data_IF_493038145517
#
_entry.id   IF_493038145517
#
_cell.length_a   1.000
_cell.length_b   1.000
_cell.length_c   1.000
_cell.angle_alpha   90.00
_cell.angle_beta   90.00
_cell.angle_gamma   90.00
#
_symmetry.space_group_name_H-M   'P 1'
#
loop_
_entity.id
_entity.type
_entity.pdbx_description
1 polymer ?
#
# COMPACT_ATOMS: atom_id res chain seq x y z
N UNK A 1 11.18 -3.42 14.70
CA UNK A 1 12.26 -4.32 15.30
C UNK A 1 13.30 -4.69 14.32
N UNK A 2 14.46 -4.52 14.41
CA UNK A 2 15.89 -5.15 13.62
C UNK A 2 16.78 -5.94 14.42
N UNK A 3 16.73 -6.78 13.70
CA UNK A 3 17.65 -7.81 13.86
C UNK A 3 19.45 -7.90 13.30
N UNK A 4 20.26 -7.42 13.76
CA UNK A 4 21.69 -7.59 12.86
C UNK A 4 21.71 -5.81 12.22
N UNK A 5 23.17 -5.36 12.03
CA UNK A 5 23.30 -4.21 11.01
C UNK A 5 23.03 -4.59 9.94
N UNK A 6 22.57 -2.67 9.38
CA UNK A 6 22.40 -2.80 7.90
C UNK A 6 23.71 -3.04 6.77
N UNK A 7 24.72 -2.99 7.35
CA UNK A 7 25.47 -3.50 6.64
C UNK A 7 26.47 -5.02 7.17
N UNK A 8 25.55 -5.65 7.48
CA UNK A 8 25.94 -7.20 7.83
C UNK A 8 25.38 -7.85 6.31
N UNK A 9 25.76 -9.42 6.34
CA UNK A 9 25.54 -10.22 5.30
C UNK A 9 24.03 -10.92 5.47
N UNK A 10 23.49 -10.05 6.41
CA UNK A 10 22.00 -11.01 7.01
C UNK A 10 21.28 -9.85 8.06
N UNK A 11 20.05 -9.23 7.62
CA UNK A 11 19.34 -8.36 8.66
C UNK A 11 18.08 -8.75 8.96
N UNK A 12 17.24 -8.95 9.75
CA UNK A 12 16.11 -9.24 9.72
C UNK A 12 15.44 -7.54 10.00
N UNK A 13 13.92 -7.75 9.27
CA UNK A 13 13.44 -6.49 9.69
C UNK A 13 11.95 -7.03 9.81
N UNK A 14 11.19 -6.47 11.26
CA UNK A 14 10.43 -6.70 11.47
C UNK A 14 9.03 -5.63 11.77
N UNK A 15 8.14 -4.89 11.25
CA UNK A 15 7.62 -4.00 11.24
C UNK A 15 5.79 -4.13 10.86
N UNK A 16 5.22 -3.20 12.13
CA UNK A 16 3.71 -3.18 11.55
C UNK A 16 3.27 -2.86 10.09
N UNK A 17 3.34 -3.39 8.67
CA UNK A 17 3.36 -2.76 7.56
C UNK A 17 2.03 -1.72 7.85
N UNK A 18 0.90 -2.33 8.21
CA UNK A 18 -1.05 -1.34 8.05
C UNK A 18 -0.33 -0.38 8.52
N UNK A 19 0.47 -0.22 9.81
CA UNK A 19 0.48 1.34 10.70
C UNK A 19 1.73 2.22 9.68
N UNK A 20 2.54 1.64 8.94
CA UNK A 20 3.19 2.39 8.19
C UNK A 20 2.71 3.02 6.33
N UNK A 21 1.66 2.35 6.15
CA UNK A 21 0.84 2.64 5.42
C UNK A 21 -0.67 3.18 5.71
N UNK A 22 -1.11 3.62 7.23
CA UNK A 22 -1.63 4.45 7.53
C UNK A 22 -2.55 3.86 8.35
N UNK A 23 -3.42 2.76 7.88
CA UNK A 23 -4.17 1.96 9.18
C UNK A 23 -3.61 1.63 10.19
N UNK A 24 -3.92 2.15 11.62
CA UNK A 24 -3.32 1.96 13.12
C UNK A 24 -3.93 0.92 13.33
N UNK A 25 -4.74 0.51 12.75
CA UNK A 25 -5.55 -0.86 13.80
C UNK A 25 -5.47 -2.18 12.57
N UNK A 26 -4.60 -1.94 12.12
CA UNK A 26 -4.60 -3.42 11.06
C UNK A 26 -3.51 -3.94 11.11
N UNK A 27 -3.59 -5.47 11.44
CA UNK A 27 -3.01 -6.70 12.13
C UNK A 27 -1.68 -6.82 11.02
N UNK A 28 -1.80 -6.49 10.07
CA UNK A 28 -0.70 -6.49 9.01
C UNK A 28 0.86 -6.01 9.31
N UNK A 29 1.42 -7.45 9.80
CA UNK A 29 2.76 -7.33 9.93
C UNK A 29 3.90 -7.70 9.34
N UNK A 30 4.38 -7.40 8.61
CA UNK A 30 6.05 -7.53 7.43
C UNK A 30 6.99 -8.01 8.35
N UNK A 31 7.45 -9.49 7.37
CA UNK A 31 8.49 -10.03 8.00
C UNK A 31 9.85 -9.75 6.61
N UNK A 32 10.35 -9.23 6.62
CA UNK A 32 11.26 -9.24 5.56
C UNK A 32 13.02 -9.71 6.36
N UNK A 33 13.59 -10.73 5.71
CA UNK A 33 15.20 -10.72 5.81
C UNK A 33 15.80 -10.30 4.50
N UNK A 34 17.02 -9.28 4.60
CA UNK A 34 17.84 -8.54 3.63
C UNK A 34 19.10 -9.82 3.56
N UNK A 35 19.60 -10.02 2.72
CA UNK A 35 20.85 -10.91 2.30
C UNK A 35 21.56 -10.10 1.52
N UNK A 36 22.68 -10.13 2.01
CA UNK A 36 24.15 -9.18 0.97
C UNK A 36 25.29 -10.08 0.84
N UNK A 37 25.61 -9.91 -0.49
CA UNK A 37 27.06 -10.57 -0.91
C UNK A 37 27.99 -9.75 -0.29
N UNK A 38 29.03 -10.93 0.56
CA UNK A 38 30.48 -10.37 1.24
C UNK A 38 31.75 -11.60 0.49
N UNK A 39 32.53 -10.89 0.97
CA UNK A 39 33.78 -12.03 0.71
C UNK A 39 33.79 -12.93 1.55
N UNK A 40 32.81 -12.75 2.58
CA UNK A 40 32.94 -13.92 3.68
C UNK A 40 31.50 -15.37 3.36
N UNK A 41 31.07 -14.69 2.39
CA UNK A 41 29.76 -15.69 1.76
C UNK A 41 29.15 -14.76 0.89
N UNK A 42 28.97 -16.26 -0.49
CA UNK A 42 28.45 -15.84 -1.40
C UNK A 42 26.82 -16.03 -1.58
N UNK A 43 26.13 -15.18 -1.89
CA UNK A 43 24.51 -14.85 -1.94
C UNK A 43 23.96 -16.20 -3.30
N UNK A 44 23.80 -17.20 -2.77
CA UNK A 44 23.33 -18.08 -3.98
C UNK A 44 22.01 -18.34 -4.51
N UNK A 45 22.54 -18.29 -5.93
CA UNK A 45 21.03 -17.55 -7.14
C UNK A 45 20.17 -18.49 -6.76
N UNK A 46 19.42 -19.60 -5.84
CA UNK A 46 18.86 -20.16 -5.56
C UNK A 46 17.57 -19.44 -5.07
N UNK A 47 17.89 -18.51 -4.17
CA UNK A 47 17.09 -17.78 -3.27
C UNK A 47 16.38 -17.27 -3.89
N UNK A 48 15.99 -16.77 -5.31
CA UNK A 48 15.29 -16.07 -6.37
C UNK A 48 14.07 -17.19 -6.57
N UNK A 49 14.71 -18.81 -6.16
CA UNK A 49 13.48 -19.63 -6.70
C UNK A 49 12.46 -19.98 -5.37
N UNK A 50 13.20 -20.31 -4.03
CA UNK A 50 12.69 -20.43 -3.00
C UNK A 50 13.11 -18.86 -2.29
N UNK A 51 12.56 -18.21 -1.94
CA UNK A 51 13.24 -16.89 -1.25
C UNK A 51 12.54 -17.76 0.75
N UNK A 52 11.35 -17.63 0.28
CA UNK A 52 11.07 -18.69 1.71
C UNK A 52 11.61 -19.18 2.71
N UNK A 53 12.11 -20.51 2.15
CA UNK A 53 13.40 -21.41 2.76
C UNK A 53 14.49 -20.67 3.39
N UNK A 54 15.23 -19.87 2.44
CA UNK A 54 16.12 -19.04 2.84
C UNK A 54 15.59 -17.83 3.64
N UNK A 55 14.63 -17.33 4.10
CA UNK A 55 13.86 -16.59 5.58
C UNK A 55 13.97 -17.60 6.55
N UNK A 56 13.08 -18.37 6.50
CA UNK A 56 12.93 -19.45 7.44
C UNK A 56 14.18 -20.27 8.13
N UNK A 57 14.99 -20.35 7.39
CA UNK A 57 16.52 -21.17 7.43
C UNK A 57 17.52 -20.19 8.22
N UNK A 58 17.72 -18.91 7.52
CA UNK A 58 18.13 -17.91 8.34
C UNK A 58 18.22 -17.48 9.74
N UNK A 59 16.46 -17.84 10.08
CA UNK A 59 16.27 -17.43 11.34
C UNK A 59 15.12 -17.84 12.23
N UNK A 60 15.04 -19.34 12.58
CA UNK A 60 14.80 -20.46 12.87
C UNK A 60 13.67 -19.81 13.99
N UNK A 61 13.49 -19.01 15.08
CA UNK A 61 12.35 -18.40 15.73
C UNK A 61 11.56 -17.86 14.65
N UNK A 62 11.57 -17.61 13.26
CA UNK A 62 10.33 -17.22 12.08
C UNK A 62 10.14 -19.09 11.92
N UNK A 63 10.09 -19.86 12.29
CA UNK A 63 9.27 -21.05 11.61
C UNK A 63 7.68 -21.47 12.00
N UNK A 64 7.10 -20.61 12.95
CA UNK A 64 5.68 -20.47 12.84
C UNK A 64 5.25 -19.73 11.80
N UNK A 65 5.78 -19.25 11.26
CA UNK A 65 5.13 -18.46 9.51
C UNK A 65 4.85 -19.05 8.37
N UNK A 66 3.61 -19.48 8.07
CA UNK A 66 3.03 -19.77 6.79
C UNK A 66 3.62 -19.07 5.76
N UNK A 67 4.75 -19.48 4.79
CA UNK A 67 4.95 -18.84 3.36
C UNK A 67 4.46 -19.13 2.49
N UNK A 68 3.93 -18.33 1.64
CA UNK A 68 3.22 -18.75 0.49
C UNK A 68 4.09 -17.76 -0.47
N UNK A 69 4.85 -18.15 -1.40
CA UNK A 69 5.32 -17.43 -2.62
C UNK A 69 4.41 -16.94 -3.49
N UNK A 70 3.17 -15.88 -3.55
CA UNK A 70 2.96 -15.57 -4.92
C UNK A 70 3.16 -14.47 -5.31
N UNK A 71 2.67 -14.61 -6.68
CA UNK A 71 3.05 -13.10 -7.23
C UNK A 71 2.13 -12.09 -6.53
N UNK A 72 2.56 -10.95 -6.31
CA UNK A 72 2.15 -9.69 -5.64
C UNK A 72 0.77 -9.19 -6.44
N UNK A 73 -0.49 -10.03 -6.75
CA UNK A 73 -1.51 -8.97 -6.76
C UNK A 73 -1.31 -7.79 -6.25
N UNK A 74 -1.77 -6.41 -6.63
CA UNK A 74 -2.06 -5.12 -5.78
C UNK A 74 -3.18 -5.42 -5.20
N UNK A 75 -2.71 -6.04 -3.63
CA UNK A 75 -3.87 -6.85 -2.89
C UNK A 75 -4.90 -5.38 -2.40
N UNK A 76 -5.85 -6.14 -2.68
CA UNK A 76 -7.71 -4.91 -2.49
C UNK A 76 -6.69 -4.42 -1.06
N UNK A 77 -6.44 -4.63 0.14
CA UNK A 77 -6.08 -4.08 1.08
C UNK A 77 -5.12 -2.79 1.20
N UNK A 78 -4.25 -2.95 0.43
CA UNK A 78 -3.28 -2.12 0.14
C UNK A 78 -4.19 -0.75 -0.74
N UNK A 79 -4.84 -0.94 -1.26
CA UNK A 79 -5.71 0.31 -1.85
C UNK A 79 -6.43 0.57 -0.93
N UNK A 80 -7.34 -0.54 -0.10
CA UNK A 80 -8.28 0.24 0.78
C UNK A 80 -7.32 0.74 2.26
N UNK A 81 -5.77 0.61 3.01
CA UNK A 81 -5.14 1.50 3.22
C UNK A 81 -4.83 2.93 2.74
N UNK A 82 -4.92 2.77 1.27
CA UNK A 82 -4.24 4.03 0.95
C UNK A 82 -5.21 5.05 0.32
N UNK A 83 -6.36 4.54 0.28
CA UNK A 83 -7.95 5.20 0.48
C UNK A 83 -7.96 5.96 1.83
N UNK A 84 -8.14 5.07 2.86
CA UNK A 84 -8.46 5.60 4.25
C UNK A 84 -7.43 6.27 4.61
N UNK A 85 -5.99 6.87 4.33
CA UNK A 85 -5.28 7.87 4.19
C UNK A 85 -5.55 8.88 3.30
N UNK A 86 -5.59 8.86 2.06
CA UNK A 86 -6.32 9.76 1.36
C UNK A 86 -7.53 10.65 1.49
N UNK A 87 -8.51 9.83 1.76
CA UNK A 87 -9.35 10.16 2.11
C UNK A 87 -9.42 11.13 3.75
N UNK A 88 -8.54 10.73 4.74
CA UNK A 88 -8.70 11.72 5.61
C UNK A 88 -7.26 12.44 5.42
N UNK A 89 -6.46 12.64 4.61
CA UNK A 89 -5.60 14.08 4.40
C UNK A 89 -6.86 15.08 3.59
N UNK A 90 -7.68 14.70 2.53
CA UNK A 90 -8.71 15.48 2.09
C UNK A 90 -9.70 16.20 2.77
N UNK A 91 -10.28 14.86 4.02
CA UNK A 91 -11.19 15.77 5.35
C UNK A 91 -10.46 16.82 5.90
N UNK A 92 -9.40 16.78 6.29
CA UNK A 92 -8.56 17.49 7.54
C UNK A 92 -8.14 18.77 6.83
N UNK A 93 -7.55 18.46 5.47
CA UNK A 93 -6.65 19.93 4.45
C UNK A 93 -7.38 20.55 4.43
N UNK A 94 -8.87 19.91 3.59
CA UNK A 94 -9.37 20.72 2.52
C UNK A 94 -10.97 20.44 2.76
N UNK A 95 -11.34 19.76 3.45
CA UNK A 95 -13.10 19.26 3.84
C UNK A 95 -13.99 20.56 4.26
N UNK A 96 -13.22 21.38 4.80
CA UNK A 96 -14.07 22.67 4.95
C UNK A 96 -14.73 23.46 3.84
N UNK A 97 -13.38 23.87 3.35
CA UNK A 97 -13.47 24.40 1.58
C UNK A 97 -14.10 23.47 0.60
N UNK A 98 -14.31 22.50 0.47
CA UNK A 98 -15.07 21.23 -0.33
C UNK A 98 -16.35 21.54 0.06
N UNK A 99 -16.79 21.19 1.42
CA UNK A 99 -18.02 21.48 1.79
C UNK A 99 -18.57 23.18 1.81
N UNK A 100 -17.96 24.33 1.87
CA UNK A 100 -18.62 25.35 1.49
C UNK A 100 -18.80 25.20 0.09
N UNK A 101 -17.93 24.77 -1.04
CA UNK A 101 -18.35 24.69 -2.54
C UNK A 101 -19.35 24.03 -2.52
N UNK A 102 -19.30 22.85 -2.09
CA UNK A 102 -20.59 21.93 -2.57
C UNK A 102 -22.03 22.93 -2.28
N UNK A 103 -22.18 23.31 -0.73
CA UNK A 103 -22.71 24.31 -0.68
C UNK A 103 -23.79 25.61 -0.98
N UNK A 104 -22.66 26.00 -2.00
CA UNK A 104 -22.55 26.92 -2.98
C UNK A 104 -22.44 27.35 -4.38
N UNK A 105 -22.56 25.69 -4.83
CA UNK A 105 -22.85 25.73 -6.05
C UNK A 105 -23.91 25.68 -5.99
N UNK A 106 -24.58 25.81 -7.39
CA UNK A 106 -26.33 26.32 -7.94
C UNK A 106 -26.58 24.77 -7.99
N UNK A 107 -25.32 24.13 -9.03
CA UNK A 107 -25.60 22.71 -9.65
C UNK A 107 -24.67 22.06 -9.82
N UNK A 108 -24.97 20.55 -10.06
CA UNK A 108 -24.16 19.66 -10.36
C UNK A 108 -22.25 19.49 -11.47
N UNK A 109 -23.31 20.70 -12.54
CA UNK A 109 -22.29 21.08 -13.47
C UNK A 109 -21.42 21.80 -13.02
N UNK A 110 -21.80 23.08 -12.45
CA UNK A 110 -20.76 24.34 -11.59
C UNK A 110 -20.50 23.09 -10.62
N UNK A 111 -20.74 22.81 -9.94
CA UNK A 111 -19.39 21.87 -8.65
C UNK A 111 -18.09 21.08 -9.13
N UNK A 112 -18.42 20.37 -10.46
CA UNK A 112 -17.90 19.95 -10.93
C UNK A 112 -16.87 20.45 -11.60
N UNK A 113 -17.03 21.54 -12.64
CA UNK A 113 -16.01 22.45 -13.01
C UNK A 113 -15.52 23.30 -11.76
N UNK A 114 -15.49 23.73 -11.19
CA UNK A 114 -14.88 24.15 -9.38
C UNK A 114 -14.00 23.08 -9.30
N UNK A 115 -14.57 21.80 -8.83
CA UNK A 115 -13.65 20.69 -8.12
C UNK A 115 -12.18 20.63 -9.78
N UNK A 116 -12.71 20.03 -10.80
CA UNK A 116 -11.81 20.15 -12.44
C UNK A 116 -10.94 21.46 -12.37
N UNK A 117 -11.25 22.92 -11.93
CA UNK A 117 -10.54 23.90 -11.42
C UNK A 117 -9.28 23.75 -10.26
N UNK A 118 -9.55 22.90 -9.63
CA UNK A 118 -8.66 22.80 -8.31
C UNK A 118 -7.97 21.36 -8.56
N UNK A 119 -7.75 20.70 -9.93
CA UNK A 119 -7.08 19.66 -9.85
C UNK A 119 -5.97 19.62 -10.93
N UNK A 120 -5.22 18.59 -10.50
CA UNK A 120 -3.67 18.63 -11.49
C UNK A 120 -4.48 17.79 -12.46
N UNK A 121 -3.77 17.81 -13.78
CA UNK A 121 -4.04 16.85 -14.97
C UNK A 121 -3.26 15.68 -14.70
N UNK A 122 -2.60 15.89 -13.67
CA UNK A 122 -1.71 14.34 -13.34
C UNK A 122 -2.44 13.38 -12.09
N UNK A 123 -2.57 12.23 -12.21
CA UNK A 123 -2.91 11.21 -11.08
C UNK A 123 -1.39 10.81 -10.18
N UNK A 124 -2.06 10.62 -9.26
CA UNK A 124 -0.77 10.25 -8.11
C UNK A 124 -0.18 8.88 -8.81
N UNK A 125 1.65 9.04 -8.52
CA UNK A 125 1.94 7.81 -8.73
C UNK A 125 1.80 6.96 -8.26
N UNK A 126 0.61 6.28 -7.29
CA UNK A 126 0.35 4.82 -6.61
C UNK A 126 -0.96 4.39 -6.98
N UNK A 127 -2.08 5.75 -8.31
CA UNK A 127 -2.51 5.61 -8.84
C UNK A 127 -2.03 4.38 -9.69
N UNK A 128 -2.88 2.98 -10.15
CA UNK A 128 -2.50 2.10 -11.46
C UNK A 128 -3.67 1.76 -11.91
N UNK A 129 -4.44 0.94 -12.98
CA UNK A 129 -5.11 0.57 -13.60
C UNK A 129 -5.91 -0.37 -12.64
N UNK A 130 -4.95 -1.26 -11.83
CA UNK A 130 -5.56 -2.42 -11.09
C UNK A 130 -6.23 -1.69 -9.60
N UNK A 131 -5.87 -0.40 -8.72
CA UNK A 131 -5.76 0.26 -7.91
C UNK A 131 -7.52 1.06 -8.00
N UNK A 132 -7.22 1.95 -9.60
CA UNK A 132 -8.57 2.33 -10.02
C UNK A 132 -9.52 1.44 -9.71
N UNK A 133 -9.54 0.03 -10.25
CA UNK A 133 -10.86 -0.92 -10.87
C UNK A 133 -11.21 -1.13 -8.89
N UNK A 134 -10.32 -1.19 -8.06
CA UNK A 134 -10.09 -1.35 -7.06
C UNK A 134 -10.73 -0.48 -5.75
N UNK A 135 -11.10 0.28 -6.13
CA UNK A 135 -11.43 1.82 -5.37
C UNK A 135 -13.09 1.45 -4.99
N UNK A 136 -12.91 1.32 -3.35
CA UNK A 136 -13.95 0.95 -3.01
C UNK A 136 -15.64 2.07 -3.46
N UNK A 137 -15.18 3.33 -3.47
CA UNK A 137 -16.10 4.27 -4.18
C UNK A 137 -16.26 4.31 -5.38
N UNK A 138 -15.60 4.06 -6.29
CA UNK A 138 -15.59 4.02 -7.62
C UNK A 138 -16.00 2.92 -8.10
N UNK A 139 -15.99 1.94 -7.43
CA UNK A 139 -16.69 0.16 -7.46
C UNK A 139 -18.37 0.27 -7.46
N UNK A 140 -18.56 1.41 -6.27
CA UNK A 140 -19.79 1.39 -5.98
C UNK A 140 -20.62 2.16 -6.52
N UNK A 141 -20.13 3.04 -7.87
CA UNK A 141 -20.27 4.31 -8.34
C UNK A 141 -20.93 3.68 -9.84
N UNK A 142 -20.57 2.52 -10.07
CA UNK A 142 -20.73 2.03 -11.74
C UNK A 142 -21.91 1.97 -11.76
N UNK A 143 -22.76 2.68 -12.62
CA UNK A 143 -24.02 2.70 -12.97
C UNK A 143 -24.65 0.91 -13.20
N UNK A 144 -25.29 0.72 -12.85
CA UNK A 144 -25.98 -0.46 -13.14
C UNK A 144 -26.14 -0.03 -14.21
N UNK A 145 -25.67 -0.86 -15.69
CA UNK A 145 -25.88 -1.20 -16.97
C UNK A 145 -27.13 -1.52 -17.01
N UNK A 146 -28.21 -0.07 -17.39
CA UNK A 146 -29.77 -0.09 -17.75
C UNK A 146 -29.53 -1.01 -18.71
N UNK A 147 -30.15 -2.47 -19.08
CA UNK A 147 -30.60 -3.11 -19.62
C UNK A 147 -32.36 -2.56 -20.55
#
# INVERSE_FOLDING_TARGET
FYVGGKKSEKQLRVYEKGREQGDKSSPWVRYEAQFRNSNRKELPLDILRDPASYLLGAYPVLSFLRCVATRIEITKAAVEATWKSVRRHIRRQYGAALNFIAKNCPDDQSLRSVIESCTSPSLPKWVTGDTAAHWPEIAAVQPTSKG
#
